data_IF_366275012159
#
_entry.id   IF_366275012159
#
_cell.length_a   1.000
_cell.length_b   1.000
_cell.length_c   1.000
_cell.angle_alpha   90.00
_cell.angle_beta   90.00
_cell.angle_gamma   90.00
#
_symmetry.space_group_name_H-M   'P 1'
#
loop_
_entity.id
_entity.type
_entity.pdbx_description
1 polymer ?
#
# COMPACT_ATOMS: atom_id res chain seq x y z
N UNK A 1 -5.22 18.34 9.45
CA UNK A 1 -3.85 17.63 9.67
C UNK A 1 -2.66 18.85 9.58
N UNK A 2 -2.76 20.30 9.87
CA UNK A 2 -1.96 21.07 9.80
C UNK A 2 -0.61 20.73 10.75
N UNK A 3 -0.73 20.21 11.67
CA UNK A 3 0.74 20.06 13.02
C UNK A 3 1.35 19.23 12.14
N UNK A 4 1.02 17.82 11.32
CA UNK A 4 1.93 17.10 10.95
C UNK A 4 2.86 17.57 9.53
N UNK A 5 2.35 18.47 8.86
CA UNK A 5 3.06 18.93 7.57
C UNK A 5 3.67 20.25 8.11
N UNK A 6 3.52 20.97 9.19
CA UNK A 6 4.31 21.94 9.82
C UNK A 6 5.29 21.25 10.23
N UNK A 7 5.35 20.23 11.25
CA UNK A 7 6.57 19.28 11.69
C UNK A 7 7.53 18.55 10.74
N UNK A 8 7.00 18.60 9.36
CA UNK A 8 7.60 17.91 8.66
C UNK A 8 8.64 19.36 7.95
N UNK A 9 7.49 20.22 7.68
CA UNK A 9 8.14 21.31 7.07
C UNK A 9 9.38 21.85 7.61
N UNK A 10 9.25 22.15 9.10
CA UNK A 10 10.41 22.35 10.04
C UNK A 10 11.95 20.91 10.24
N UNK A 11 12.17 20.06 9.55
CA UNK A 11 12.55 19.45 9.70
C UNK A 11 12.32 17.79 10.11
N UNK A 12 11.55 17.94 11.08
CA UNK A 12 11.05 17.25 11.79
C UNK A 12 10.88 15.41 10.53
N UNK A 13 11.45 14.50 11.09
CA UNK A 13 11.18 12.84 10.10
C UNK A 13 9.50 12.70 10.40
N UNK A 14 8.79 12.12 9.93
CA UNK A 14 7.60 12.14 9.49
C UNK A 14 7.91 10.09 8.99
N UNK A 15 7.35 9.07 9.28
CA UNK A 15 6.98 7.54 8.83
C UNK A 15 5.57 7.62 8.77
N UNK A 16 5.80 6.15 7.61
CA UNK A 16 4.00 5.67 7.97
C UNK A 16 4.44 4.27 8.41
N UNK A 17 2.94 3.93 9.36
CA UNK A 17 2.35 2.94 9.77
C UNK A 17 1.45 3.10 10.37
N UNK A 18 0.52 2.15 9.71
CA UNK A 18 -0.94 1.46 9.77
C UNK A 18 -1.08 1.17 10.97
N UNK A 19 -0.77 0.88 12.25
CA UNK A 19 -0.96 -0.11 13.22
C UNK A 19 -2.06 -0.92 12.93
N UNK A 20 -1.59 -2.22 12.06
CA UNK A 20 -2.94 -3.06 11.79
C UNK A 20 -2.64 -4.20 12.38
N UNK A 21 -4.10 -4.39 12.67
CA UNK A 21 -4.14 -5.41 13.92
C UNK A 21 -5.05 -4.97 14.73
N UNK A 22 -5.28 -3.34 14.58
CA UNK A 22 -6.20 -2.62 15.56
C UNK A 22 -7.39 -2.62 15.13
N UNK A 23 -8.56 -2.40 15.89
CA UNK A 23 -9.79 -2.81 15.49
C UNK A 23 -10.11 -2.16 13.98
N UNK A 24 -10.51 -2.66 13.02
CA UNK A 24 -10.88 -2.19 11.40
C UNK A 24 -9.97 -1.62 10.83
N UNK A 25 -8.42 -2.49 11.05
CA UNK A 25 -7.08 -1.64 10.34
C UNK A 25 -6.82 -2.89 9.29
N UNK A 26 -7.46 -3.27 8.35
CA UNK A 26 -7.28 -4.43 7.71
C UNK A 26 -5.59 -4.22 6.91
N UNK A 27 -4.76 -4.99 7.37
CA UNK A 27 -3.70 -5.21 6.42
C UNK A 27 -3.51 -4.97 5.35
N UNK A 28 -1.96 -4.10 5.06
CA UNK A 28 -1.41 -4.18 3.43
C UNK A 28 -2.79 -2.54 3.15
N UNK A 29 -4.06 -3.08 2.85
CA UNK A 29 -5.07 -2.28 2.88
C UNK A 29 -5.00 -0.76 3.44
N UNK A 30 -4.85 -0.67 4.80
CA UNK A 30 -4.77 0.30 5.97
C UNK A 30 -3.04 0.91 5.22
N UNK A 31 -2.45 0.36 5.02
CA UNK A 31 -0.86 1.02 4.89
C UNK A 31 -0.98 1.84 3.78
N UNK A 32 -1.74 1.35 2.33
CA UNK A 32 -1.94 2.41 1.40
C UNK A 32 -2.69 3.87 1.97
N UNK A 33 -3.84 3.51 2.37
CA UNK A 33 -4.45 4.23 3.34
C UNK A 33 -4.21 5.67 4.05
N UNK A 34 -2.58 5.30 4.55
CA UNK A 34 -2.22 6.29 5.67
C UNK A 34 -1.00 6.57 4.52
N UNK A 35 -1.07 6.43 3.62
CA UNK A 35 -0.18 7.12 2.26
C UNK A 35 -1.23 8.34 1.80
N UNK A 36 -2.83 7.77 1.40
CA UNK A 36 -3.26 8.75 1.14
C UNK A 36 -3.87 10.00 2.41
N UNK A 37 -3.77 9.52 3.51
CA UNK A 37 -3.95 10.42 4.80
C UNK A 37 -2.53 11.21 5.06
N UNK A 38 -1.55 10.92 4.78
CA UNK A 38 0.13 12.02 4.94
C UNK A 38 -0.25 12.92 3.47
N UNK A 39 -0.59 12.40 2.48
CA UNK A 39 -0.90 13.25 1.11
C UNK A 39 -2.44 14.25 1.67
N UNK A 40 -3.22 13.79 2.43
CA UNK A 40 -4.44 14.84 2.42
C UNK A 40 -3.96 15.78 3.71
N UNK A 41 -2.94 15.00 4.29
CA UNK A 41 -2.27 16.12 5.36
C UNK A 41 -1.19 17.26 4.60
N UNK A 42 -0.74 17.44 3.50
CA UNK A 42 -0.02 18.38 2.52
C UNK A 42 1.09 17.79 2.33
N UNK A 43 1.39 16.29 2.13
CA UNK A 43 2.78 15.84 2.20
C UNK A 43 3.18 16.17 0.10
N UNK A 44 3.63 16.49 -0.56
CA UNK A 44 3.79 15.99 -1.39
C UNK A 44 3.88 14.76 -1.75
N UNK A 45 3.28 14.08 -2.80
CA UNK A 45 3.73 12.58 -3.47
C UNK A 45 5.05 11.77 -2.92
N UNK A 46 6.05 12.71 -3.73
CA UNK A 46 7.29 11.95 -3.25
C UNK A 46 7.88 11.86 -1.78
N UNK A 47 7.31 13.24 -0.88
CA UNK A 47 7.74 12.80 0.73
C UNK A 47 6.77 12.14 1.23
N UNK A 48 5.75 11.56 0.42
CA UNK A 48 4.80 10.52 1.00
C UNK A 48 5.37 9.30 0.99
N UNK A 49 6.21 9.06 -0.17
CA UNK A 49 6.80 7.49 -0.99
C UNK A 49 8.31 7.55 0.28
N UNK A 50 8.63 8.60 0.53
CA UNK A 50 10.43 8.67 1.51
C UNK A 50 9.84 8.73 2.80
N UNK A 51 8.56 8.71 3.39
CA UNK A 51 8.39 8.61 4.20
C UNK A 51 7.92 6.93 4.80
N UNK A 52 7.54 7.00 3.81
CA UNK A 52 7.02 5.09 3.54
C UNK A 52 8.37 4.65 3.04
N UNK A 53 9.33 4.60 3.13
CA UNK A 53 10.85 3.94 2.39
C UNK A 53 11.59 4.47 3.53
N UNK A 54 12.80 5.50 3.42
CA UNK A 54 13.72 5.62 3.06
C UNK A 54 13.81 6.17 5.13
N UNK A 55 12.69 7.27 5.16
CA UNK A 55 12.59 7.73 6.62
C UNK A 55 12.73 6.47 7.02
N UNK A 56 11.87 5.44 7.05
CA UNK A 56 11.17 4.64 7.86
C UNK A 56 13.08 3.46 7.71
N UNK A 57 13.21 3.44 7.17
CA UNK A 57 15.04 2.53 7.20
C UNK A 57 15.70 3.35 8.13
N UNK A 58 15.50 4.38 8.04
CA UNK A 58 16.62 5.98 9.32
C UNK A 58 16.27 5.38 10.21
N UNK A 59 14.99 5.48 10.62
CA UNK A 59 14.19 5.40 11.47
C UNK A 59 14.25 4.32 12.40
N UNK A 60 14.64 3.23 12.04
CA UNK A 60 15.19 2.15 12.21
C UNK A 60 16.57 2.02 12.66
N UNK A 61 17.61 2.47 11.81
CA UNK A 61 18.69 2.02 11.86
C UNK A 61 18.86 1.31 10.40
N UNK A 62 18.40 0.68 9.67
CA UNK A 62 18.79 0.01 8.86
C UNK A 62 18.66 0.57 7.27
N UNK A 63 18.85 2.05 7.52
CA UNK A 63 19.10 2.50 6.00
C UNK A 63 20.44 1.79 5.08
N UNK A 64 21.14 1.06 5.80
CA UNK A 64 22.37 1.12 4.84
C UNK A 64 21.76 0.00 4.23
N UNK A 65 20.88 -1.08 5.03
CA UNK A 65 20.42 -2.23 4.20
C UNK A 65 19.02 -2.32 3.02
N UNK A 66 18.74 -1.23 3.20
CA UNK A 66 17.01 -0.92 2.67
C UNK A 66 16.55 0.48 2.42
N UNK A 67 15.22 0.59 2.27
CA UNK A 67 14.40 1.88 1.91
C UNK A 67 14.88 3.14 1.12
N UNK A 68 16.19 2.13 0.12
CA UNK A 68 16.76 3.24 -1.35
C UNK A 68 16.72 2.47 -2.58
N UNK A 69 16.58 2.43 -3.53
CA UNK A 69 17.07 1.44 -4.22
C UNK A 69 18.70 2.04 -4.85
N UNK A 70 19.55 1.58 -4.40
CA UNK A 70 21.06 1.58 -4.19
C UNK A 70 21.67 0.38 -4.41
N UNK A 71 22.70 0.58 -4.86
CA UNK A 71 24.14 -0.92 -4.83
C UNK A 71 24.40 -1.12 -3.64
N UNK A 72 24.37 -2.16 -3.82
CA UNK A 72 24.81 -2.83 -1.97
C UNK A 72 23.79 -3.14 -1.06
N UNK A 73 22.73 -2.61 -1.55
CA UNK A 73 21.15 -2.58 -0.44
C UNK A 73 20.80 -3.96 -0.82
N UNK A 74 19.72 -4.60 0.54
CA UNK A 74 18.88 -5.57 -0.09
C UNK A 74 18.03 -5.21 -1.27
N UNK A 75 17.78 -6.40 -2.14
CA UNK A 75 16.62 -6.23 -3.17
C UNK A 75 15.07 -6.24 -2.52
N UNK A 76 14.74 -4.95 -1.80
CA UNK A 76 13.20 -5.31 -1.53
C UNK A 76 12.70 -3.78 -2.43
N UNK A 77 11.85 -4.34 -3.30
CA UNK A 77 11.33 -3.76 -4.04
C UNK A 77 9.77 -4.24 -4.26
N UNK A 78 9.26 -2.63 -4.81
CA UNK A 78 7.56 -3.01 -5.18
C UNK A 78 7.83 -2.72 -6.86
N UNK A 79 7.06 -3.49 -7.71
CA UNK A 79 6.89 -3.46 -8.94
C UNK A 79 5.38 -3.18 -9.02
N UNK A 80 4.96 -2.18 -9.81
CA UNK A 80 3.93 -1.63 -10.48
C UNK A 80 3.75 -1.00 -11.95
N UNK A 81 2.67 -1.23 -12.77
CA UNK A 81 2.60 -0.74 -13.57
C UNK A 81 2.21 0.77 -13.89
N UNK A 82 1.60 1.28 -12.70
CA UNK A 82 1.28 2.95 -12.84
C UNK A 82 2.15 3.87 -12.20
N UNK A 83 1.89 5.07 -12.11
CA UNK A 83 2.40 5.67 -11.61
C UNK A 83 2.13 5.92 -9.83
N UNK A 84 2.48 6.04 -8.95
CA UNK A 84 1.92 6.30 -8.05
C UNK A 84 1.79 7.69 -7.18
N UNK A 85 3.10 8.21 -7.77
CA UNK A 85 3.17 9.78 -7.04
C UNK A 85 1.88 10.60 -8.23
N UNK A 86 1.51 10.44 -9.05
CA UNK A 86 0.16 10.62 -9.75
C UNK A 86 -1.25 9.99 -9.15
N UNK A 87 -1.44 8.80 -8.77
CA UNK A 87 -2.31 8.41 -7.74
C UNK A 87 -1.93 7.00 -6.82
N UNK A 88 -1.86 7.72 -5.85
CA UNK A 88 -1.22 6.46 -4.85
C UNK A 88 -2.11 5.52 -4.56
N UNK A 89 -3.28 5.60 -4.90
CA UNK A 89 -4.65 4.19 -4.67
C UNK A 89 -3.96 3.03 -5.73
N UNK A 90 -2.74 2.99 -6.59
CA UNK A 90 -2.46 1.94 -7.86
C UNK A 90 -1.69 1.01 -6.43
N UNK A 91 -1.50 1.27 -5.65
CA UNK A 91 -0.65 0.92 -4.71
C UNK A 91 -1.24 -0.09 -3.97
N UNK A 92 -2.77 0.12 -3.70
CA UNK A 92 -3.63 -1.17 -3.28
C UNK A 92 -3.60 -2.70 -3.65
N UNK A 93 -3.12 -3.25 -3.51
CA UNK A 93 -3.51 -4.67 -4.01
C UNK A 93 -4.32 -5.14 -4.76
N UNK A 94 -5.57 -4.76 -5.15
CA UNK A 94 -6.51 -4.54 -5.94
C UNK A 94 -6.34 -3.85 -7.10
N UNK A 95 -5.33 -2.73 -7.01
CA UNK A 95 -5.67 -1.55 -7.98
C UNK A 95 -6.99 -0.34 -7.79
N UNK A 96 -6.32 0.42 -8.49
CA UNK A 96 -7.58 1.89 -8.04
C UNK A 96 -8.37 1.69 -9.47
N UNK A 97 -10.00 2.31 -9.38
CA UNK A 97 -10.61 2.66 -10.73
C UNK A 97 -9.85 3.42 -11.47
N UNK A 98 -10.11 3.52 -12.60
CA UNK A 98 -10.05 4.56 -13.67
C UNK A 98 -10.89 5.13 -14.77
N UNK A 99 -10.71 5.98 -15.32
CA UNK A 99 -11.42 6.16 -16.90
C UNK A 99 -10.32 6.04 -18.16
N UNK A 100 -10.98 5.30 -18.71
CA UNK A 100 -9.65 5.06 -19.83
C UNK A 100 -10.54 6.60 -21.00
N UNK A 101 -9.55 6.61 -22.01
CA UNK A 101 -10.11 7.51 -23.30
C UNK A 101 -11.57 7.56 -23.79
N UNK A 102 -11.87 6.62 -23.77
CA UNK A 102 -13.07 6.63 -24.36
C UNK A 102 -14.35 6.07 -22.86
N UNK A 103 -14.02 6.77 -21.94
CA UNK A 103 -15.05 7.03 -20.85
C UNK A 103 -15.52 5.65 -20.10
N UNK A 104 -14.84 4.50 -20.42
CA UNK A 104 -15.27 3.27 -19.59
C UNK A 104 -14.49 3.07 -18.51
N UNK A 105 -15.10 2.72 -17.76
CA UNK A 105 -14.84 2.56 -16.11
C UNK A 105 -13.98 0.97 -16.11
N UNK A 106 -12.45 0.95 -15.90
CA UNK A 106 -11.43 0.66 -15.81
C UNK A 106 -10.97 0.19 -14.15
N UNK A 107 -9.93 -0.64 -14.08
CA UNK A 107 -9.00 -0.95 -12.78
C UNK A 107 -7.47 -1.31 -13.31
N UNK A 108 -6.98 -0.29 -12.89
CA UNK A 108 -5.65 -0.20 -13.14
C UNK A 108 -4.55 -0.37 -11.91
N UNK A 109 -3.29 -0.98 -12.43
CA UNK A 109 -2.43 -1.01 -10.94
C UNK A 109 -2.66 -2.00 -10.39
N UNK A 110 -2.37 -1.65 -8.54
CA UNK A 110 -2.14 -2.87 -8.13
C UNK A 110 -0.48 -3.49 -7.85
N UNK A 111 0.10 -3.63 -6.85
CA UNK A 111 1.29 -4.29 -6.79
C UNK A 111 1.15 -5.60 -7.68
N UNK A 112 2.36 -5.70 -8.55
CA UNK A 112 2.18 -7.00 -9.64
C UNK A 112 3.20 -8.09 -8.89
N UNK A 113 4.59 -7.18 -8.49
CA UNK A 113 5.23 -8.11 -7.42
C UNK A 113 5.68 -7.71 -6.40
N UNK A 114 6.09 -8.54 -5.56
CA UNK A 114 7.09 -7.49 -4.41
C UNK A 114 7.80 -8.43 -4.28
N UNK A 115 9.52 -8.24 -4.13
CA UNK A 115 10.68 -8.42 -4.06
C UNK A 115 10.87 -8.56 -2.75
N UNK A 116 11.18 -9.44 -2.01
CA UNK A 116 12.01 -8.82 -1.00
C UNK A 116 13.40 -9.79 -0.71
N UNK A 117 14.62 -9.42 -0.43
CA UNK A 117 15.82 -9.80 -0.23
C UNK A 117 16.14 -10.71 -1.30
N UNK A 118 15.94 -10.13 -2.78
CA UNK A 118 16.04 -10.69 -4.10
C UNK A 118 14.73 -12.31 -4.32
N UNK A 119 13.62 -12.38 -3.33
CA UNK A 119 13.10 -13.66 -3.48
C UNK A 119 11.90 -12.95 -3.80
N UNK A 120 11.04 -13.29 -5.37
CA UNK A 120 10.25 -12.66 -5.80
C UNK A 120 8.85 -13.48 -5.39
N UNK A 121 7.38 -12.26 -5.06
CA UNK A 121 6.59 -13.03 -4.85
C UNK A 121 5.42 -12.45 -5.92
N UNK A 122 4.60 -13.08 -6.86
CA UNK A 122 3.87 -12.20 -7.43
C UNK A 122 2.75 -12.36 -6.78
N UNK A 123 2.46 -10.99 -5.96
CA UNK A 123 0.81 -10.37 -5.40
C UNK A 123 -0.08 -10.60 -5.87
N UNK A 124 -0.35 -11.26 -7.24
CA UNK A 124 -1.77 -11.58 -8.13
C UNK A 124 -2.08 -12.49 -7.75
N UNK A 125 -1.31 -13.48 -8.09
CA UNK A 125 -1.42 -15.12 -7.62
C UNK A 125 -1.75 -14.91 -5.85
N UNK A 126 -0.76 -14.58 -4.83
CA UNK A 126 -1.11 -14.48 -3.57
C UNK A 126 -2.55 -14.47 -3.16
N UNK A 127 -2.81 -12.82 -4.04
CA UNK A 127 -3.96 -12.71 -3.36
C UNK A 127 -5.55 -13.29 -3.95
N UNK A 128 -5.31 -14.20 -5.47
CA UNK A 128 -6.01 -15.38 -5.83
C UNK A 128 -6.36 -16.24 -4.83
N UNK A 129 -5.23 -16.94 -4.13
CA UNK A 129 -5.01 -17.79 -3.30
C UNK A 129 -6.04 -17.70 -2.13
N UNK A 130 -5.35 -16.25 -1.65
CA UNK A 130 -6.30 -16.03 -0.30
C UNK A 130 -7.65 -15.95 -0.83
N UNK A 131 -8.18 -15.39 -1.86
CA UNK A 131 -9.46 -15.26 -2.11
C UNK A 131 -9.73 -16.93 -2.61
N UNK A 132 -9.62 -17.90 -2.89
CA UNK A 132 -9.84 -19.32 -2.63
C UNK A 132 -9.96 -19.47 -1.61
N UNK A 133 -9.22 -19.21 -0.21
CA UNK A 133 -9.07 -19.93 0.78
C UNK A 133 -10.19 -19.29 1.64
N UNK A 134 -10.72 -17.96 1.89
CA UNK A 134 -11.76 -17.67 1.83
C UNK A 134 -12.87 -18.08 1.18
N UNK A 135 -13.19 -17.99 0.61
CA UNK A 135 -14.43 -18.78 -0.41
C UNK A 135 -14.49 -20.39 -0.61
N UNK A 136 -13.48 -21.47 0.68
CA UNK A 136 -13.81 -22.53 0.81
C UNK A 136 -14.03 -22.10 2.07
N UNK A 137 -13.75 -21.50 3.01
CA UNK A 137 -13.93 -21.81 4.34
C UNK A 137 -15.57 -21.07 4.36
N UNK A 138 -15.77 -20.27 3.46
CA UNK A 138 -17.65 -20.00 3.50
C UNK A 138 -18.59 -20.81 3.36
N UNK A 139 -17.75 -22.04 2.44
CA UNK A 139 -18.62 -22.64 1.77
C UNK A 139 -19.03 -23.82 3.02
N UNK A 140 -17.46 -24.03 4.14
CA UNK A 140 -17.60 -24.94 5.19
C UNK A 140 -18.06 -24.44 6.18
N UNK A 141 -18.26 -23.18 6.27
CA UNK A 141 -18.92 -22.18 7.50
C UNK A 141 -20.38 -22.60 6.61
N UNK A 142 -21.21 -22.67 6.03
CA UNK A 142 -22.68 -22.46 5.08
C UNK A 142 -22.89 -20.83 5.28
N UNK A 143 -22.10 -20.19 4.79
CA UNK A 143 -21.70 -18.63 5.26
C UNK A 143 -22.64 -18.05 4.13
N UNK A 144 -23.82 -17.75 4.24
CA UNK A 144 -24.49 -16.98 3.33
C UNK A 144 -24.12 -15.26 3.21
N UNK A 145 -23.51 -14.73 2.00
CA UNK A 145 -23.51 -13.42 1.77
C UNK A 145 -24.67 -12.51 2.05
N UNK A 146 -24.90 -12.21 2.65
CA UNK A 146 -26.11 -11.44 2.97
C UNK A 146 -25.86 -9.65 2.05
N UNK A 147 -26.60 -8.90 1.63
CA UNK A 147 -26.18 -7.72 1.28
C UNK A 147 -26.66 -6.51 2.56
N UNK A 148 -25.58 -5.62 3.10
CA UNK A 148 -26.10 -5.18 4.21
C UNK A 148 -27.03 -4.39 3.68
N UNK A 149 -28.71 -4.18 4.52
CA UNK A 149 -29.77 -3.62 4.50
C UNK A 149 -30.77 -4.02 3.35
N UNK A 150 -30.91 -5.30 3.02
CA UNK A 150 -31.69 -6.28 2.41
C UNK A 150 -32.07 -7.40 3.59
N UNK A 151 -32.78 -7.38 4.00
CA UNK A 151 -33.71 -8.41 4.60
C UNK A 151 -33.33 -9.64 4.30
#
# INVERSE_FOLDING_TARGET
MIFLNEFKNRGGRVTVGSDSGFIYQLYGFAYVRELELLREAGFHPLEVIQSATLNGAETLGIEKFTGSVEVGKFADLIVIDENPLENLKVLYGTGAIKLDDDNNVTRVGGVKYTIKDGIVYDAKKLLLEVKNMVDLAKKEAGYKIKQPGIE
#
